data_IF_854116977601
#
_entry.id   IF_854116977601
#
_cell.length_a   1.000
_cell.length_b   1.000
_cell.length_c   1.000
_cell.angle_alpha   90.00
_cell.angle_beta   90.00
_cell.angle_gamma   90.00
#
_symmetry.space_group_name_H-M   'P 1'
#
loop_
_entity.id
_entity.type
_entity.pdbx_description
1 polymer ?
#
# COMPACT_ATOMS: atom_id res chain seq x y z
N UNK A 1 10.91 5.10 17.16
CA UNK A 1 11.47 4.63 15.72
C UNK A 1 10.24 5.11 14.80
N UNK A 2 10.87 6.02 13.32
CA UNK A 2 9.39 5.59 12.63
C UNK A 2 8.56 4.28 11.99
N UNK A 3 7.29 4.10 11.81
CA UNK A 3 6.95 3.19 11.48
C UNK A 3 6.09 3.54 10.21
N UNK A 4 6.00 2.86 8.69
CA UNK A 4 5.53 2.60 7.47
C UNK A 4 4.25 1.82 6.97
N UNK A 5 3.79 1.58 7.36
CA UNK A 5 2.49 0.59 6.79
C UNK A 5 2.26 0.70 5.12
N UNK A 6 2.95 -0.17 4.31
CA UNK A 6 2.47 0.15 2.81
C UNK A 6 2.29 -1.31 2.21
N UNK A 7 1.66 -1.09 1.00
CA UNK A 7 1.34 -1.85 -0.05
C UNK A 7 2.15 -1.98 -0.98
N UNK A 8 2.79 -3.31 -1.28
CA UNK A 8 3.91 -2.87 -2.62
C UNK A 8 2.91 -3.94 -3.48
N UNK A 9 3.14 -3.20 -4.80
CA UNK A 9 2.42 -4.25 -6.09
C UNK A 9 3.27 -4.13 -7.03
N UNK A 10 4.02 -5.83 -7.08
CA UNK A 10 5.28 -6.13 -7.93
C UNK A 10 4.62 -6.20 -9.71
N UNK A 11 4.70 -5.87 -10.23
CA UNK A 11 4.40 -6.38 -11.87
C UNK A 11 5.36 -7.94 -11.73
N UNK A 12 4.48 -8.67 -13.13
CA UNK A 12 5.02 -10.40 -13.24
C UNK A 12 6.68 -10.22 -13.29
N UNK A 13 7.05 -9.14 -14.09
CA UNK A 13 8.80 -9.15 -14.01
C UNK A 13 9.70 -9.40 -13.15
N UNK A 14 9.08 -8.53 -11.91
CA UNK A 14 9.81 -8.09 -11.09
C UNK A 14 9.47 -9.10 -9.93
N UNK A 15 8.41 -10.45 -9.93
CA UNK A 15 8.19 -10.71 -8.60
C UNK A 15 9.71 -12.05 -8.42
N UNK A 16 10.00 -12.59 -9.15
CA UNK A 16 11.49 -12.77 -9.10
C UNK A 16 12.99 -12.25 -8.33
N UNK A 17 12.28 -10.98 -8.07
CA UNK A 17 13.89 -9.91 -8.46
C UNK A 17 13.84 -9.96 -7.19
N UNK A 18 15.07 -10.11 -6.17
CA UNK A 18 14.62 -9.39 -4.31
C UNK A 18 15.01 -8.18 -4.26
N UNK A 19 14.07 -7.39 -4.43
CA UNK A 19 14.11 -6.05 -4.53
C UNK A 19 14.11 -5.52 -3.23
N UNK A 20 13.17 -6.65 -2.16
CA UNK A 20 12.34 -5.72 -0.86
C UNK A 20 14.56 -6.53 0.10
N UNK A 21 15.31 -7.13 -0.80
CA UNK A 21 16.47 -7.62 0.26
C UNK A 21 16.99 -6.37 0.78
N UNK A 22 16.95 -5.67 -0.73
CA UNK A 22 18.19 -4.06 -0.82
C UNK A 22 17.29 -3.19 0.00
N UNK A 23 16.36 -2.76 0.50
CA UNK A 23 15.51 -2.35 1.37
C UNK A 23 16.31 -2.72 2.88
N UNK A 24 16.71 -3.98 3.41
CA UNK A 24 17.61 -4.62 4.41
C UNK A 24 18.49 -3.77 4.11
N UNK A 25 19.31 -4.15 3.56
CA UNK A 25 21.01 -4.15 3.10
C UNK A 25 21.87 -2.76 3.07
N UNK A 26 21.02 -1.74 2.14
CA UNK A 26 21.31 -0.73 1.90
C UNK A 26 20.56 0.54 2.32
N UNK A 27 19.40 0.02 3.03
CA UNK A 27 18.66 1.33 3.66
C UNK A 27 18.44 0.56 5.36
N UNK A 28 18.87 -0.51 6.25
CA UNK A 28 19.18 -0.94 7.10
C UNK A 28 17.19 -1.01 7.82
N UNK A 29 16.30 -1.32 6.77
CA UNK A 29 14.96 -1.52 7.26
C UNK A 29 14.90 -2.76 7.73
N UNK A 30 13.69 -2.83 8.73
CA UNK A 30 13.08 -4.23 9.37
C UNK A 30 11.88 -4.22 8.63
N UNK A 31 11.68 -4.96 7.95
CA UNK A 31 10.54 -5.64 7.50
C UNK A 31 9.76 -6.43 7.78
N UNK A 32 8.16 -6.40 8.56
CA UNK A 32 7.71 -7.00 8.81
C UNK A 32 6.15 -7.16 7.90
N UNK A 33 6.45 -8.68 7.44
CA UNK A 33 5.29 -9.16 6.33
C UNK A 33 3.85 -9.06 7.44
N UNK A 34 2.94 -8.28 6.69
CA UNK A 34 1.82 -8.63 7.72
C UNK A 34 1.01 -9.53 6.22
N UNK A 35 0.79 -9.47 4.99
CA UNK A 35 0.25 -10.56 4.14
C UNK A 35 1.14 -10.27 3.05
N UNK A 36 1.34 -11.11 2.28
CA UNK A 36 1.72 -11.80 0.83
C UNK A 36 1.08 -12.28 0.35
N UNK A 37 1.06 -12.21 -1.18
CA UNK A 37 0.35 -13.09 -2.33
C UNK A 37 1.53 -12.71 -3.52
N UNK A 38 2.30 -13.59 -3.68
CA UNK A 38 3.93 -13.60 -4.90
C UNK A 38 3.32 -15.06 -5.48
N UNK A 39 2.96 -14.86 -6.62
CA UNK A 39 2.98 -16.26 -7.64
C UNK A 39 4.02 -15.92 -8.79
N UNK A 40 5.28 -16.54 -9.67
CA UNK A 40 5.65 -16.53 -10.51
C UNK A 40 5.33 -16.27 -11.84
N UNK A 41 4.99 -14.79 -12.56
CA UNK A 41 4.87 -14.79 -13.80
C UNK A 41 3.27 -13.44 -13.46
N UNK A 42 2.87 -13.71 -12.57
CA UNK A 42 1.57 -13.32 -11.86
C UNK A 42 2.03 -11.78 -11.21
N UNK A 43 1.11 -10.64 -11.25
CA UNK A 43 1.06 -9.13 -10.56
C UNK A 43 1.09 -9.88 -8.93
N UNK A 44 2.08 -9.30 -7.96
CA UNK A 44 2.76 -9.55 -6.68
C UNK A 44 1.69 -8.68 -5.86
N UNK A 45 1.58 -8.86 -4.63
CA UNK A 45 1.09 -8.18 -3.55
C UNK A 45 1.64 -8.31 -2.55
N UNK A 46 2.75 -7.53 -1.92
CA UNK A 46 3.00 -7.31 -0.52
C UNK A 46 2.66 -6.48 0.72
N UNK A 47 2.13 -6.74 1.74
CA UNK A 47 1.81 -5.91 2.56
C UNK A 47 2.51 -6.08 3.93
N UNK A 48 3.44 -5.06 3.96
CA UNK A 48 3.81 -4.81 5.18
C UNK A 48 4.22 -3.53 6.01
N UNK A 49 5.08 -3.71 6.97
CA UNK A 49 5.46 -2.73 8.08
C UNK A 49 7.38 -2.12 7.42
N UNK A 50 7.43 -1.04 7.13
CA UNK A 50 8.61 -0.67 6.98
C UNK A 50 9.24 -0.20 8.92
N UNK A 51 10.61 -0.38 9.44
CA UNK A 51 10.64 -0.14 10.97
C UNK A 51 12.06 0.13 10.93
N UNK A 52 12.95 0.58 11.98
CA UNK A 52 13.84 0.42 12.23
C UNK A 52 15.33 1.39 11.42
N UNK A 53 14.63 2.30 10.57
CA UNK A 53 15.16 3.55 9.80
C UNK A 53 14.60 4.82 10.67
N UNK A 54 15.59 5.72 10.41
CA UNK A 54 15.02 7.37 10.27
C UNK A 54 13.83 7.27 9.46
N UNK A 55 12.99 8.17 9.46
CA UNK A 55 11.86 8.47 8.09
C UNK A 55 12.35 8.79 7.09
N UNK A 56 13.93 9.34 6.59
CA UNK A 56 13.94 9.35 5.66
C UNK A 56 14.43 8.09 4.83
N UNK A 57 14.99 7.21 5.43
CA UNK A 57 15.52 6.17 5.13
C UNK A 57 14.54 5.39 4.99
N UNK A 58 12.87 5.39 5.44
CA UNK A 58 12.07 4.70 4.85
C UNK A 58 11.46 5.04 3.72
N UNK A 59 11.86 6.28 3.67
CA UNK A 59 11.36 7.31 2.30
C UNK A 59 12.28 6.85 0.74
N UNK A 60 13.61 7.32 1.26
CA UNK A 60 14.80 6.54 0.81
C UNK A 60 14.32 5.00 -0.35
N UNK A 61 14.08 4.32 0.86
CA UNK A 61 14.17 2.63 0.45
C UNK A 61 12.73 2.80 -0.07
N UNK A 62 11.39 3.61 -0.51
CA UNK A 62 10.41 3.45 -0.79
C UNK A 62 10.29 3.72 -2.46
N UNK A 63 11.22 5.43 -2.23
CA UNK A 63 11.53 5.72 -3.71
C UNK A 63 12.64 4.66 -4.60
N UNK A 64 13.56 3.39 -3.86
CA UNK A 64 14.34 2.98 -4.57
C UNK A 64 13.87 2.13 -5.05
N UNK A 65 12.33 1.62 -4.49
CA UNK A 65 11.19 0.57 -5.11
C UNK A 65 10.66 1.03 -6.48
N UNK A 66 9.91 1.97 -5.74
CA UNK A 66 9.46 2.84 -7.53
C UNK A 66 10.34 3.38 -8.55
N UNK A 67 11.33 3.66 -8.46
CA UNK A 67 12.57 3.95 -9.13
C UNK A 67 12.20 2.35 -10.45
N UNK A 68 12.08 1.38 -9.20
CA UNK A 68 12.81 -0.29 -9.72
C UNK A 68 11.07 -0.65 -10.81
N UNK A 69 10.03 0.09 -10.51
CA UNK A 69 8.89 -0.29 -11.24
C UNK A 69 7.51 -1.12 -9.99
N UNK A 70 8.03 -0.50 -8.89
CA UNK A 70 7.33 -1.28 -7.57
C UNK A 70 5.96 -0.42 -7.54
N UNK A 71 5.16 -0.45 -7.80
CA UNK A 71 3.57 0.47 -7.14
C UNK A 71 3.53 0.13 -5.62
N UNK A 72 3.57 1.47 -5.10
CA UNK A 72 3.36 1.93 -3.42
C UNK A 72 2.34 2.54 -3.19
N UNK A 73 1.55 1.96 -1.76
CA UNK A 73 0.25 2.46 -1.74
C UNK A 73 0.48 1.99 -0.01
N UNK A 74 0.07 3.68 0.55
CA UNK A 74 -0.02 4.04 2.43
C UNK A 74 -1.50 2.41 2.53
N UNK A 75 -0.84 2.16 3.37
CA UNK A 75 -2.10 0.44 3.92
C UNK A 75 -3.58 1.61 4.23
N UNK A 76 -3.54 2.72 4.50
CA UNK A 76 -4.02 3.48 5.08
C UNK A 76 -5.77 4.16 4.14
N UNK A 77 -5.08 4.22 2.84
CA UNK A 77 -6.00 4.25 1.79
C UNK A 77 -6.01 2.97 1.51
N UNK A 78 -7.14 2.68 1.53
CA UNK A 78 -8.13 1.60 0.41
C UNK A 78 -9.27 2.23 0.11
N UNK A 79 -9.92 3.02 0.21
CA UNK A 79 -11.18 3.52 -0.40
C UNK A 79 -10.67 4.83 -0.79
N UNK A 80 -11.22 5.44 -1.96
CA UNK A 80 -10.84 7.01 -2.54
C UNK A 80 -12.68 6.90 -3.12
N UNK A 81 -13.15 8.23 -2.59
CA UNK A 81 -13.92 8.36 -3.79
C UNK A 81 -13.83 9.58 -4.81
N UNK A 82 -13.99 9.11 -6.08
CA UNK A 82 -13.86 10.28 -7.04
C UNK A 82 -15.32 11.08 -7.09
N UNK A 83 -14.89 12.42 -6.98
CA UNK A 83 -16.02 13.38 -6.53
C UNK A 83 -16.74 13.35 -7.75
N UNK A 84 -15.96 13.36 -9.34
CA UNK A 84 -16.25 13.60 -10.78
C UNK A 84 -17.77 12.56 -10.73
N UNK A 85 -17.36 11.43 -10.80
CA UNK A 85 -18.19 10.05 -10.71
C UNK A 85 -19.11 9.76 -10.29
N UNK A 86 -19.37 10.33 -8.85
CA UNK A 86 -20.04 10.59 -7.77
C UNK A 86 -21.23 11.04 -7.81
N UNK A 87 -22.45 10.41 -8.16
CA UNK A 87 -23.84 11.04 -8.53
C UNK A 87 -24.65 11.20 -7.59
N UNK A 88 -23.34 11.12 -5.79
CA UNK A 88 -24.63 11.23 -4.77
C UNK A 88 -25.57 10.05 -4.31
N UNK A 89 -26.06 9.02 -5.00
CA UNK A 89 -27.02 7.89 -5.12
C UNK A 89 -27.09 7.56 -3.38
N UNK A 90 -26.05 7.72 -2.46
CA UNK A 90 -26.02 7.08 -1.29
C UNK A 90 -26.17 5.32 -1.31
N UNK A 91 -25.87 4.67 -2.53
CA UNK A 91 -25.23 3.58 -2.82
C UNK A 91 -25.04 3.07 -1.28
N UNK A 92 -23.66 3.03 -1.80
CA UNK A 92 -22.28 3.04 -0.47
C UNK A 92 -22.78 3.07 0.24
N UNK A 93 -23.75 3.71 1.36
CA UNK A 93 -24.14 3.75 2.75
C UNK A 93 -24.91 2.25 3.09
N UNK A 94 -25.75 1.93 2.26
CA UNK A 94 -26.38 0.49 2.69
C UNK A 94 -25.25 -0.92 2.65
N UNK A 95 -24.49 -0.71 1.83
CA UNK A 95 -23.60 -1.91 2.07
C UNK A 95 -22.32 -1.74 2.48
N UNK A 96 -21.83 -0.14 3.45
CA UNK A 96 -21.28 0.06 4.46
C UNK A 96 -20.98 -0.73 5.64
N UNK A 97 -20.69 -2.06 5.64
CA UNK A 97 -20.60 -3.10 6.79
C UNK A 97 -19.62 -2.49 8.00
N UNK A 98 -19.04 -1.23 8.26
CA UNK A 98 -18.58 -0.41 9.35
C UNK A 98 -19.37 0.70 9.77
N UNK A 99 -20.56 0.76 8.74
CA UNK A 99 -21.33 1.92 9.13
C UNK A 99 -20.71 3.28 9.43
N UNK A 100 -19.79 3.31 8.25
CA UNK A 100 -18.69 4.49 8.05
C UNK A 100 -19.24 5.86 7.41
N UNK A 101 -19.96 5.15 6.72
CA UNK A 101 -20.83 6.42 5.39
C UNK A 101 -22.27 6.46 5.89
N UNK A 102 -22.55 7.58 6.00
CA UNK A 102 -24.04 7.89 6.29
C UNK A 102 -24.41 9.18 5.43
N UNK A 103 -26.00 9.19 4.70
CA UNK A 103 -26.37 10.46 4.24
C UNK A 103 -27.00 11.18 5.49
N UNK A 104 -27.48 12.71 5.33
CA UNK A 104 -27.81 13.67 5.68
C UNK A 104 -29.39 13.57 5.54
N UNK A 105 -30.52 13.09 5.48
CA UNK A 105 -31.77 13.50 5.45
C UNK A 105 -31.93 14.70 5.57
N UNK A 106 -31.90 15.57 6.12
CA UNK A 106 -31.89 17.13 5.94
C UNK A 106 -30.97 17.85 4.47
N UNK A 107 -30.67 16.83 3.51
CA UNK A 107 -30.14 18.07 2.44
C UNK A 107 -29.83 16.79 1.45
#
# INVERSE_FOLDING_TARGET
MAKKRVVLTFPPELTEIPLTYHLVKEFDLALNILKAKITPGEEGKLVLELSNGSLEKIEEGIEYLEKHGVKIQPLSKEIVLDEEECIKCGACTAVCNSNALRMNPDT
#
